data_IF_641368424036
#
_entry.id   IF_641368424036
#
_cell.length_a   1.000
_cell.length_b   1.000
_cell.length_c   1.000
_cell.angle_alpha   90.00
_cell.angle_beta   90.00
_cell.angle_gamma   90.00
#
_symmetry.space_group_name_H-M   'P 1'
#
loop_
_entity.id
_entity.type
_entity.pdbx_description
1 polymer ?
#
# COMPACT_ATOMS: atom_id res chain seq x y z
N UNK A 1 2.21 -1.98 -13.03
CA UNK A 1 3.49 -0.75 -11.77
C UNK A 1 1.88 -0.05 -11.28
N UNK A 2 2.10 0.24 -9.76
CA UNK A 2 1.30 1.70 -9.66
C UNK A 2 2.23 2.23 -8.66
N UNK A 3 2.39 3.65 -8.90
CA UNK A 3 2.81 4.44 -7.79
C UNK A 3 1.67 5.77 -7.46
N UNK A 4 1.81 5.91 -6.38
CA UNK A 4 1.12 6.54 -5.74
C UNK A 4 1.74 7.89 -4.53
N UNK A 5 1.54 9.00 -4.37
CA UNK A 5 1.91 9.83 -3.24
C UNK A 5 0.81 10.28 -2.39
N UNK A 6 0.95 9.94 -0.96
CA UNK A 6 0.07 10.39 -0.02
C UNK A 6 0.53 11.63 0.49
N UNK A 7 0.17 12.63 0.23
CA UNK A 7 -0.13 14.58 0.83
C UNK A 7 -0.50 14.60 1.69
N UNK A 8 -0.43 14.41 3.16
CA UNK A 8 -1.43 14.49 4.41
C UNK A 8 -1.13 16.10 5.31
N UNK A 9 -1.96 16.57 5.61
CA UNK A 9 -1.16 17.84 6.55
C UNK A 9 -0.64 17.37 7.39
N UNK A 10 0.56 18.06 7.71
CA UNK A 10 1.48 17.85 8.63
C UNK A 10 0.87 18.15 10.02
N UNK A 11 0.50 19.42 9.88
CA UNK A 11 -0.02 20.19 10.96
C UNK A 11 -1.52 19.35 11.98
N UNK A 12 -2.08 18.36 10.74
CA UNK A 12 -3.05 17.91 11.33
C UNK A 12 -2.80 16.75 12.13
N UNK A 13 -3.51 16.82 13.06
CA UNK A 13 -2.90 15.45 14.02
C UNK A 13 -4.15 14.36 13.73
N UNK A 14 -3.89 13.18 14.10
CA UNK A 14 -4.65 12.18 13.77
C UNK A 14 -4.80 11.87 12.27
N UNK A 15 -4.29 12.35 11.41
CA UNK A 15 -3.62 11.93 10.22
C UNK A 15 -2.47 11.28 10.20
N UNK A 16 -2.09 10.80 8.88
CA UNK A 16 -0.53 10.21 8.85
C UNK A 16 0.73 10.78 8.59
N UNK A 17 1.52 10.67 8.64
CA UNK A 17 2.44 11.30 7.83
C UNK A 17 2.48 10.99 5.92
N UNK A 18 3.29 11.94 5.41
CA UNK A 18 3.41 12.05 4.34
C UNK A 18 3.81 10.61 3.49
N UNK A 19 3.56 9.95 2.55
CA UNK A 19 4.44 8.94 2.18
C UNK A 19 4.09 8.41 0.38
N UNK A 20 5.08 7.89 0.03
CA UNK A 20 5.13 6.85 -1.56
C UNK A 20 4.74 5.89 -1.11
N UNK A 21 4.07 5.53 -2.21
CA UNK A 21 3.31 4.11 -2.43
C UNK A 21 3.87 3.32 -3.50
N UNK A 22 4.48 2.51 -3.58
CA UNK A 22 4.77 1.29 -4.89
C UNK A 22 4.12 0.36 -4.76
N UNK A 23 3.46 0.00 -5.91
CA UNK A 23 2.63 -1.61 -5.89
C UNK A 23 2.71 -2.16 -7.13
N UNK A 24 3.12 -3.10 -7.03
CA UNK A 24 3.54 -4.48 -8.24
C UNK A 24 2.60 -5.65 -8.01
N UNK A 25 1.66 -5.74 -9.06
CA UNK A 25 0.62 -6.77 -9.39
C UNK A 25 0.84 -7.83 -10.37
N UNK A 26 1.12 -8.82 -10.11
CA UNK A 26 1.22 -10.23 -10.80
C UNK A 26 0.29 -10.94 -11.29
N UNK A 27 -0.48 -11.30 -12.40
CA UNK A 27 -1.79 -11.90 -12.51
C UNK A 27 -1.35 -13.16 -13.41
N UNK A 28 -1.59 -14.16 -13.11
CA UNK A 28 -1.69 -15.71 -14.26
C UNK A 28 -3.20 -16.28 -13.72
N UNK A 29 -3.45 -16.51 -14.97
CA UNK A 29 -5.19 -16.65 -15.18
C UNK A 29 -5.00 -18.58 -15.95
N UNK A 30 -5.37 -19.60 -15.38
CA UNK A 30 -5.12 -20.83 -15.86
C UNK A 30 -6.36 -21.19 -16.97
N UNK A 31 -5.78 -21.50 -18.07
CA UNK A 31 -6.62 -21.40 -19.53
C UNK A 31 -7.36 -23.04 -19.13
N UNK A 32 -7.00 -23.70 -19.10
CA UNK A 32 -7.49 -25.10 -18.38
C UNK A 32 -8.91 -25.12 -17.79
N UNK A 33 -8.91 -23.94 -16.60
CA UNK A 33 -9.80 -24.05 -15.57
C UNK A 33 -10.08 -22.51 -16.05
N UNK A 34 -11.40 -22.23 -16.56
CA UNK A 34 -12.16 -20.69 -17.09
C UNK A 34 -12.80 -20.68 -15.66
N UNK A 35 -12.31 -19.16 -15.41
CA UNK A 35 -12.61 -18.42 -13.73
C UNK A 35 -11.70 -18.39 -12.85
N UNK A 36 -10.89 -19.42 -13.28
CA UNK A 36 -9.24 -19.64 -12.42
C UNK A 36 -8.21 -18.96 -12.30
N UNK A 37 -7.99 -17.77 -11.56
CA UNK A 37 -6.35 -17.40 -11.30
C UNK A 37 -6.21 -17.06 -10.40
N UNK A 38 -4.84 -17.03 -10.56
CA UNK A 38 -3.73 -16.83 -9.01
C UNK A 38 -3.34 -15.10 -9.12
N UNK A 39 -2.93 -14.33 -8.28
CA UNK A 39 -2.69 -12.84 -7.95
C UNK A 39 -1.39 -12.62 -7.03
N UNK A 40 -0.36 -12.02 -7.33
CA UNK A 40 0.72 -12.18 -6.56
C UNK A 40 0.61 -10.35 -6.38
N UNK A 41 0.76 -9.83 -4.83
CA UNK A 41 0.63 -8.17 -4.77
C UNK A 41 1.60 -8.23 -4.03
N UNK A 42 2.74 -7.43 -4.44
CA UNK A 42 3.80 -6.79 -3.46
C UNK A 42 3.28 -5.30 -3.48
N UNK A 43 3.53 -4.48 -2.22
CA UNK A 43 3.05 -3.03 -1.87
C UNK A 43 4.38 -3.15 -1.32
N UNK A 44 5.14 -1.54 -1.42
CA UNK A 44 5.54 -0.77 -0.51
C UNK A 44 6.09 0.10 -0.43
N UNK A 45 5.56 1.13 0.66
CA UNK A 45 4.95 1.97 1.73
C UNK A 45 6.30 2.49 2.30
N UNK A 46 6.75 3.99 1.58
CA UNK A 46 7.93 4.87 2.33
C UNK A 46 7.22 6.07 3.05
N UNK A 47 7.10 6.13 4.18
CA UNK A 47 6.55 7.24 4.56
C UNK A 47 8.05 7.64 5.53
N UNK A 48 7.52 9.56 5.83
CA UNK A 48 7.90 10.46 6.68
C UNK A 48 8.12 9.62 7.88
N UNK A 49 9.42 10.01 8.83
CA UNK A 49 9.47 9.69 9.98
C UNK A 49 9.94 11.07 10.72
N UNK A 50 9.78 11.84 10.29
CA UNK A 50 10.15 12.86 11.09
C UNK A 50 9.18 14.04 11.36
N UNK A 51 8.18 14.04 10.85
CA UNK A 51 6.58 14.80 10.69
C UNK A 51 6.11 14.97 12.72
N UNK A 52 5.90 16.03 12.39
CA UNK A 52 5.22 16.45 13.95
C UNK A 52 4.08 17.31 14.16
N UNK A 53 2.85 16.90 14.23
CA UNK A 53 1.68 17.86 14.56
C UNK A 53 1.34 19.04 15.54
N UNK A 54 0.73 19.31 15.17
CA UNK A 54 0.66 21.15 16.19
C UNK A 54 0.21 20.43 17.64
N UNK A 55 -0.39 19.43 17.89
CA UNK A 55 -0.87 19.09 18.83
C UNK A 55 0.52 18.84 19.69
N UNK A 56 2.06 18.92 19.28
CA UNK A 56 3.43 18.46 19.43
C UNK A 56 3.80 16.94 19.51
N UNK A 57 3.16 15.66 19.07
CA UNK A 57 3.24 14.37 19.18
C UNK A 57 4.06 14.32 17.85
N UNK A 58 5.03 13.54 17.69
CA UNK A 58 5.46 13.24 16.61
C UNK A 58 4.68 11.99 15.68
N UNK A 59 4.25 12.33 14.57
CA UNK A 59 3.22 11.15 13.61
C UNK A 59 4.20 9.88 13.61
N UNK A 60 3.11 8.91 13.63
CA UNK A 60 3.88 7.86 13.21
C UNK A 60 3.92 7.19 12.02
N UNK A 61 5.57 6.43 12.24
CA UNK A 61 5.98 6.28 10.72
C UNK A 61 4.72 4.94 10.03
N UNK A 62 4.37 5.56 8.93
CA UNK A 62 3.56 4.73 8.27
C UNK A 62 3.93 3.97 7.04
N UNK A 63 5.24 4.02 7.03
CA UNK A 63 6.67 2.70 6.40
C UNK A 63 5.73 1.34 6.54
N UNK A 64 5.25 0.41 5.50
CA UNK A 64 5.59 -0.96 5.50
C UNK A 64 5.73 -1.38 4.43
N UNK A 65 5.71 -3.03 4.00
CA UNK A 65 5.86 -3.68 3.49
C UNK A 65 4.79 -4.92 3.30
N UNK A 66 3.66 -5.06 2.04
CA UNK A 66 2.50 -5.83 2.03
C UNK A 66 3.19 -7.28 1.17
N UNK A 67 2.68 -8.00 1.28
CA UNK A 67 2.88 -9.51 0.41
C UNK A 67 1.89 -10.16 0.33
N UNK A 68 1.05 -10.33 -0.73
CA UNK A 68 -0.25 -10.92 -0.55
C UNK A 68 -0.65 -11.99 -2.06
N UNK A 69 -0.39 -13.16 -1.37
CA UNK A 69 -1.02 -14.29 -2.53
C UNK A 69 -2.44 -14.24 -2.44
N UNK A 70 -3.43 -14.57 -3.63
CA UNK A 70 -4.60 -14.87 -4.04
C UNK A 70 -4.79 -15.46 -5.10
N UNK A 71 -5.59 -16.66 -4.71
CA UNK A 71 -6.46 -17.87 -5.46
C UNK A 71 -7.89 -17.46 -5.53
N UNK A 72 -8.33 -16.72 -6.59
CA UNK A 72 -9.61 -16.36 -6.98
C UNK A 72 -9.81 -17.77 -8.18
N UNK A 73 -11.92 -17.70 -8.06
CA UNK A 73 -12.54 -18.45 -8.71
C UNK A 73 -13.75 -17.88 -9.29
N UNK A 74 -13.82 -17.10 -10.11
CA UNK A 74 -14.79 -16.43 -11.33
C UNK A 74 -15.98 -17.23 -11.49
N UNK A 75 -17.20 -17.49 -10.58
CA UNK A 75 -18.27 -18.41 -11.06
C UNK A 75 -19.06 -17.99 -12.31
#
# INVERSE_FOLDING_TARGET
MRFGIQDFDDAKSGVQADSNVLQLDLIKKFEDYKGLYAKLRMVRVLGDDNTIALDGKKKLNPSYMDLRFEVNYLF
#
